data_IF_439321846179
#
_entry.id   IF_439321846179
#
_cell.length_a   1.000
_cell.length_b   1.000
_cell.length_c   1.000
_cell.angle_alpha   90.00
_cell.angle_beta   90.00
_cell.angle_gamma   90.00
#
_symmetry.space_group_name_H-M   'P 1'
#
loop_
_entity.id
_entity.type
_entity.pdbx_description
1 polymer ?
#
# COMPACT_ATOMS: atom_id res chain seq x y z
N UNK A 1 -12.29 -7.40 -8.12
CA UNK A 1 -11.63 -7.28 -7.31
C UNK A 1 -11.56 -6.00 -6.57
N UNK A 2 -12.18 -5.36 -5.43
CA UNK A 2 -11.98 -4.19 -4.29
C UNK A 2 -11.21 -4.24 -3.81
N UNK A 3 -10.07 -3.55 -3.93
CA UNK A 3 -8.81 -3.53 -2.61
C UNK A 3 -9.15 -2.08 -2.17
N UNK A 4 -8.84 -1.96 -0.80
CA UNK A 4 -8.77 -0.55 0.45
C UNK A 4 -7.57 -0.56 0.09
N UNK A 5 -6.52 0.90 0.09
CA UNK A 5 -5.55 1.47 -0.33
C UNK A 5 -5.70 2.63 0.21
N UNK A 6 -5.39 2.44 1.40
CA UNK A 6 -4.38 3.21 2.64
C UNK A 6 -3.38 4.17 2.21
N UNK A 7 -3.02 5.39 2.58
CA UNK A 7 -2.00 5.86 2.37
C UNK A 7 -1.34 7.05 2.90
N UNK A 8 -0.02 6.28 3.53
CA UNK A 8 0.41 7.08 4.66
C UNK A 8 1.10 8.26 4.41
N UNK A 9 2.26 9.39 5.44
CA UNK A 9 3.01 10.27 5.21
C UNK A 9 2.51 11.01 3.99
N UNK A 10 3.94 11.41 3.08
CA UNK A 10 3.73 12.41 2.08
C UNK A 10 2.58 11.39 0.62
N UNK A 11 2.54 10.81 0.88
CA UNK A 11 2.01 9.93 -0.36
C UNK A 11 -0.11 10.04 -0.06
N UNK A 12 -0.49 11.04 1.06
CA UNK A 12 -1.33 11.32 1.06
C UNK A 12 -1.13 12.76 0.58
N UNK A 13 -1.08 13.21 0.37
CA UNK A 13 -0.69 14.48 -0.40
C UNK A 13 -0.56 15.07 -1.68
N UNK A 14 -0.67 13.42 -2.47
CA UNK A 14 -0.87 13.46 -3.77
C UNK A 14 -2.27 13.66 -4.54
N UNK A 15 -3.00 13.35 -3.52
CA UNK A 15 -4.74 13.51 -3.53
C UNK A 15 -4.93 14.15 -2.60
N UNK A 16 -5.71 15.45 -3.40
CA UNK A 16 -6.22 16.57 -2.85
C UNK A 16 -7.34 16.76 -1.92
N UNK A 17 -8.18 15.74 -2.15
CA UNK A 17 -9.49 15.94 -1.60
C UNK A 17 -10.29 15.42 -0.24
N UNK A 18 -9.28 15.03 0.25
CA UNK A 18 -9.71 14.96 2.26
C UNK A 18 -8.80 14.77 3.18
N UNK A 19 -8.64 15.80 3.55
CA UNK A 19 -7.57 15.89 4.86
C UNK A 19 -8.03 15.21 6.12
N UNK A 20 -8.87 14.23 5.97
CA UNK A 20 -9.62 14.01 7.80
C UNK A 20 -8.67 12.38 7.60
N UNK A 21 -8.08 12.51 8.74
CA UNK A 21 -7.27 11.61 9.42
C UNK A 21 -5.77 10.66 9.47
N UNK A 22 -5.60 9.83 10.07
CA UNK A 22 -3.88 9.51 10.02
C UNK A 22 -3.69 8.98 8.33
N UNK A 23 -4.82 8.60 7.31
CA UNK A 23 -4.28 8.08 6.04
C UNK A 23 -5.33 8.57 5.09
N UNK A 24 -5.43 8.57 3.75
CA UNK A 24 -5.93 8.66 2.94
C UNK A 24 -6.13 7.57 2.26
N UNK A 25 -7.67 7.52 2.30
CA UNK A 25 -8.23 6.09 1.82
C UNK A 25 -8.88 5.93 0.40
N UNK A 26 -8.22 5.21 -1.02
CA UNK A 26 -9.11 5.04 -1.98
C UNK A 26 -9.37 3.56 -1.84
N UNK A 27 -10.43 3.66 -2.96
CA UNK A 27 -10.97 1.79 -3.44
C UNK A 27 -10.70 1.80 -4.75
N UNK A 28 -10.00 1.02 -5.20
CA UNK A 28 -9.52 0.39 -6.49
C UNK A 28 -10.04 -0.90 -6.99
N UNK A 29 -10.17 -0.98 -8.02
CA UNK A 29 -10.75 -2.38 -8.63
C UNK A 29 -9.40 -2.92 -9.42
N UNK A 30 -8.97 -4.05 -9.15
CA UNK A 30 -7.73 -4.65 -8.95
C UNK A 30 -8.07 -6.06 -9.66
N UNK A 31 -7.34 -6.59 -11.20
CA UNK A 31 -7.62 -7.55 -11.48
C UNK A 31 -6.99 -8.87 -10.31
N UNK A 32 -7.82 -10.48 -10.71
CA UNK A 32 -7.50 -11.62 -9.61
C UNK A 32 -5.88 -11.89 -9.69
N UNK A 33 -5.26 -11.44 -10.06
CA UNK A 33 -3.52 -12.06 -10.42
C UNK A 33 -2.57 -10.44 -10.13
N UNK A 34 -3.24 -9.41 -10.06
CA UNK A 34 -2.31 -7.78 -9.62
C UNK A 34 -1.74 -7.98 -8.51
N UNK A 35 -0.92 -7.92 -8.65
CA UNK A 35 0.15 -7.69 -7.24
C UNK A 35 0.04 -6.85 -6.58
N UNK A 36 0.79 -6.56 -5.32
CA UNK A 36 0.84 -5.28 -4.76
C UNK A 36 1.41 -4.00 -5.48
N UNK A 37 2.27 -4.23 -6.24
CA UNK A 37 3.05 -3.30 -7.25
C UNK A 37 2.23 -3.25 -8.55
N UNK A 38 1.13 -4.05 -8.97
CA UNK A 38 0.57 -3.93 -10.14
C UNK A 38 -0.43 -2.58 -9.55
N UNK A 39 -0.90 -2.66 -8.30
CA UNK A 39 -1.92 -1.51 -7.57
C UNK A 39 -1.49 -0.41 -7.40
N UNK A 40 -0.22 -0.38 -6.78
CA UNK A 40 0.59 1.12 -6.84
C UNK A 40 0.68 1.32 -8.37
N UNK A 41 0.99 0.77 -8.97
CA UNK A 41 1.24 1.66 -10.35
C UNK A 41 -0.20 2.15 -10.74
N UNK A 42 -1.38 1.37 -10.69
CA UNK A 42 -2.08 1.71 -11.34
C UNK A 42 -2.91 2.61 -10.61
N UNK A 43 -2.51 3.44 -9.33
CA UNK A 43 -2.89 4.84 -8.52
C UNK A 43 -2.05 5.85 -8.66
N UNK A 44 -1.07 5.18 -9.95
CA UNK A 44 -0.01 6.26 -10.37
C UNK A 44 1.35 6.97 -9.71
N UNK A 45 1.38 5.80 -8.60
CA UNK A 45 2.45 6.21 -7.56
C UNK A 45 3.75 5.02 -8.39
N UNK A 46 4.67 5.25 -8.17
CA UNK A 46 6.01 4.87 -8.16
C UNK A 46 6.58 3.69 -7.37
N UNK A 47 6.35 2.36 -7.74
CA UNK A 47 6.83 1.85 -6.64
C UNK A 47 8.36 2.17 -5.93
N UNK A 48 8.80 2.36 -6.21
CA UNK A 48 10.34 3.01 -5.75
C UNK A 48 9.69 4.17 -4.97
N UNK A 49 8.71 4.81 -4.61
CA UNK A 49 8.47 5.59 -3.36
C UNK A 49 7.80 5.29 -2.60
N UNK A 50 7.72 3.61 -2.90
CA UNK A 50 7.07 2.94 -1.51
C UNK A 50 8.12 2.46 -0.52
N UNK A 51 8.16 2.99 0.39
CA UNK A 51 9.01 1.74 1.88
C UNK A 51 8.59 0.30 2.31
N UNK A 52 7.11 0.94 2.77
CA UNK A 52 6.57 -0.68 3.20
C UNK A 52 5.11 -0.85 2.71
N UNK A 53 4.69 -1.86 2.72
CA UNK A 53 3.41 -2.05 2.47
C UNK A 53 2.77 -3.48 3.13
N UNK A 54 1.84 -2.70 3.62
CA UNK A 54 0.56 -4.14 4.53
C UNK A 54 -0.19 -4.31 3.96
N UNK A 55 -0.55 -5.80 4.18
CA UNK A 55 -1.89 -6.54 3.25
C UNK A 55 -2.22 -7.33 4.31
N UNK A 56 -3.09 -6.67 4.52
CA UNK A 56 -3.90 -7.08 5.80
C UNK A 56 -3.08 -7.70 7.50
N UNK A 57 -2.96 -6.12 7.63
CA UNK A 57 -1.67 -6.16 8.75
C UNK A 57 -0.31 -6.77 8.91
N UNK A 58 0.07 -7.52 7.12
CA UNK A 58 0.87 -8.51 7.25
C UNK A 58 2.13 -7.52 6.27
N UNK A 59 3.58 -7.71 6.78
CA UNK A 59 4.53 -6.72 6.34
C UNK A 59 4.12 -7.54 4.90
N UNK A 60 4.49 -6.76 3.77
CA UNK A 60 4.57 -7.46 2.44
C UNK A 60 5.51 -7.01 1.52
N UNK A 61 5.90 -7.98 0.97
CA UNK A 61 6.63 -7.56 -0.18
C UNK A 61 5.68 -6.79 -1.45
N UNK A 62 5.90 -6.43 -2.70
CA UNK A 62 5.29 -5.70 -3.52
C UNK A 62 4.70 -6.87 -4.92
N UNK A 63 5.62 -8.05 -4.56
CA UNK A 63 5.46 -8.97 -5.51
C UNK A 63 4.02 -9.87 -5.05
N UNK A 64 3.68 -9.68 -3.75
CA UNK A 64 2.99 -10.17 -2.82
C UNK A 64 1.48 -10.07 -3.82
N UNK A 65 0.73 -10.34 -4.32
CA UNK A 65 -0.40 -10.90 -4.83
C UNK A 65 -1.83 -9.68 -4.09
N UNK A 66 -2.36 -9.50 -4.46
CA UNK A 66 -3.36 -8.67 -3.63
C UNK A 66 -4.38 -9.79 -3.64
N UNK A 67 -5.51 -9.36 -2.83
CA UNK A 67 -6.60 -10.32 -2.14
C UNK A 67 -7.46 -9.35 -2.47
N UNK A 68 -9.20 -10.10 -2.71
CA UNK A 68 -10.59 -9.14 -2.85
C UNK A 68 -10.67 -8.94 -1.11
N UNK A 69 -11.38 -7.89 -1.23
CA UNK A 69 -11.37 -6.68 -0.20
C UNK A 69 -10.57 -6.30 0.96
N UNK A 70 -9.36 -6.82 0.19
CA UNK A 70 -8.25 -6.53 1.34
C UNK A 70 -7.98 -5.12 1.53
N UNK A 71 -7.18 -5.08 2.79
CA UNK A 71 -6.97 -3.83 3.22
C UNK A 71 -5.40 -3.35 2.55
N UNK A 72 -4.87 -2.65 2.15
CA UNK A 72 -3.58 -2.55 1.76
C UNK A 72 -2.67 -1.30 2.28
N UNK A 73 -2.16 -1.28 3.38
CA UNK A 73 -1.61 0.11 3.88
C UNK A 73 -0.21 0.08 3.20
N UNK A 74 0.00 1.65 2.53
CA UNK A 74 1.20 1.82 2.00
C UNK A 74 1.66 3.43 2.54
N UNK A 75 3.34 3.30 3.10
CA UNK A 75 3.90 3.93 3.42
C UNK A 75 5.16 4.73 2.67
N UNK A 76 5.43 5.89 2.37
CA UNK A 76 6.35 6.17 1.54
C UNK A 76 7.82 6.31 2.43
N UNK A 77 8.65 6.48 1.55
CA UNK A 77 10.40 6.58 1.92
C UNK A 77 10.58 7.64 2.76
N UNK A 78 8.99 8.70 3.51
CA UNK A 78 9.06 9.47 4.40
C UNK A 78 9.31 8.56 6.12
N UNK A 79 8.57 7.37 5.46
CA UNK A 79 7.86 6.58 6.58
C UNK A 79 9.13 5.40 6.52
N UNK A 80 10.09 5.28 7.72
CA UNK A 80 10.59 3.86 7.78
C UNK A 80 10.21 3.51 8.92
N UNK A 81 9.99 2.17 8.71
CA UNK A 81 9.63 1.22 9.98
C UNK A 81 10.95 0.76 10.50
N UNK A 82 10.89 1.80 12.15
CA UNK A 82 12.03 1.26 13.05
C UNK A 82 11.95 -0.25 13.18
N UNK A 83 12.70 -1.11 13.37
CA UNK A 83 12.49 -2.12 13.86
C UNK A 83 12.45 -2.96 12.68
N UNK A 84 12.09 -2.80 11.43
CA UNK A 84 11.73 -4.10 10.46
C UNK A 84 12.37 -5.10 10.26
N UNK A 85 13.16 -5.22 10.56
CA UNK A 85 14.28 -6.54 10.53
C UNK A 85 13.30 -7.50 11.82
N UNK A 86 12.38 -7.21 12.55
CA UNK A 86 11.90 -8.43 13.50
C UNK A 86 10.62 -8.97 13.38
N UNK A 87 10.14 -8.04 11.76
CA UNK A 87 8.97 -8.36 11.23
C UNK A 87 9.25 -9.11 9.71
N UNK A 88 8.78 -10.65 9.71
CA UNK A 88 8.76 -11.48 8.30
C UNK A 88 8.19 -10.59 7.41
N UNK A 89 8.85 -10.17 6.04
CA UNK A 89 8.35 -10.21 4.68
C UNK A 89 7.94 -10.58 3.95
N UNK A 90 6.38 -11.51 3.75
CA UNK A 90 5.52 -12.22 3.28
C UNK A 90 5.62 -12.12 1.62
N UNK A 91 6.26 -13.13 0.87
CA UNK A 91 5.84 -13.15 -0.43
C UNK A 91 4.85 -13.39 -1.32
N UNK A 92 3.92 -14.38 -0.78
CA UNK A 92 3.06 -15.28 -0.95
C UNK A 92 2.09 -15.14 -0.20
#
# INVERSE_FOLDING_TARGET
MKIKVHLFGKLKELFQEEKSGDSYCIVINAKHQDTIQDVIKKIGISPKEISHAFLNHQYSSLDRKAKDKARLALFGRDMALIYGQYFPKIKD
#
